data_IF_505821944695
#
_entry.id   IF_505821944695
#
_cell.length_a   1.000
_cell.length_b   1.000
_cell.length_c   1.000
_cell.angle_alpha   90.00
_cell.angle_beta   90.00
_cell.angle_gamma   90.00
#
_symmetry.space_group_name_H-M   'P 1'
#
loop_
_entity.id
_entity.type
_entity.pdbx_description
1 polymer ?
#
# COMPACT_ATOMS: atom_id res chain seq x y z
N UNK A 1 1.40 6.48 -26.53
CA UNK A 1 0.92 6.05 -25.35
C UNK A 1 -0.45 6.43 -24.60
N UNK A 2 -1.48 6.09 -24.65
CA UNK A 2 -3.10 6.15 -24.41
C UNK A 2 -3.35 6.16 -23.33
N UNK A 3 -3.60 7.36 -22.71
CA UNK A 3 -4.25 8.23 -21.64
C UNK A 3 -5.40 7.43 -21.18
N UNK A 4 -4.62 5.71 -20.22
CA UNK A 4 -5.68 4.90 -20.28
C UNK A 4 -6.59 5.82 -18.85
N UNK A 5 -7.84 6.28 -18.34
CA UNK A 5 -8.44 6.47 -17.30
C UNK A 5 -7.98 5.98 -16.16
N UNK A 6 -7.43 6.60 -15.54
CA UNK A 6 -6.49 6.52 -14.23
C UNK A 6 -7.64 6.85 -13.15
N UNK A 7 -8.80 5.91 -12.96
CA UNK A 7 -9.64 6.59 -12.19
C UNK A 7 -9.23 6.02 -10.68
N UNK A 8 -7.98 5.35 -10.24
CA UNK A 8 -7.41 5.66 -8.81
C UNK A 8 -5.98 5.65 -8.76
N UNK A 9 -5.51 5.50 -7.37
CA UNK A 9 -4.19 5.09 -7.34
C UNK A 9 -3.85 3.84 -7.09
N UNK A 10 -4.82 2.91 -6.64
CA UNK A 10 -4.39 1.25 -7.55
C UNK A 10 -4.11 1.55 -8.51
N UNK A 11 -5.07 1.26 -9.28
CA UNK A 11 -4.68 1.62 -11.09
C UNK A 11 -3.56 1.95 -11.85
N UNK A 12 -2.83 3.27 -11.07
CA UNK A 12 -1.88 3.77 -11.07
C UNK A 12 -0.90 2.79 -10.81
N UNK A 13 -0.86 2.15 -9.85
CA UNK A 13 0.32 1.69 -9.54
C UNK A 13 0.63 0.41 -9.42
N UNK A 14 -0.56 -0.93 -10.65
CA UNK A 14 -0.99 -2.07 -10.69
C UNK A 14 0.64 -2.11 -11.46
N UNK A 15 0.80 -1.59 -12.55
CA UNK A 15 1.33 -2.03 -13.53
C UNK A 15 3.16 -2.10 -13.09
N UNK A 16 3.38 -1.23 -11.76
CA UNK A 16 4.34 -1.10 -10.95
C UNK A 16 4.94 -2.00 -10.12
N UNK A 17 3.45 -2.63 -9.46
CA UNK A 17 3.40 -4.27 -8.64
C UNK A 17 4.13 -5.25 -9.20
N UNK A 18 3.35 -5.32 -10.93
CA UNK A 18 3.93 -6.59 -11.15
C UNK A 18 5.69 -6.38 -11.82
N UNK A 19 6.13 -5.32 -12.22
CA UNK A 19 7.17 -4.74 -13.19
C UNK A 19 8.09 -5.15 -11.96
N UNK A 20 7.95 -4.30 -10.71
CA UNK A 20 8.95 -3.96 -9.62
C UNK A 20 8.84 -5.43 -8.58
N UNK A 21 8.03 -6.04 -8.73
CA UNK A 21 7.75 -6.92 -7.21
C UNK A 21 8.86 -7.48 -6.61
N UNK A 22 9.84 -7.83 -6.78
CA UNK A 22 11.28 -7.92 -6.16
C UNK A 22 12.31 -6.82 -5.41
N UNK A 23 11.90 -5.79 -5.89
CA UNK A 23 12.24 -4.28 -5.61
C UNK A 23 11.72 -3.42 -4.39
N UNK A 24 12.81 -3.49 -3.17
CA UNK A 24 12.47 -2.44 -2.13
C UNK A 24 11.21 -1.52 -2.59
N UNK A 25 10.06 -1.37 -2.03
CA UNK A 25 8.88 -0.42 -2.08
C UNK A 25 9.08 0.67 -1.19
N UNK A 26 9.43 0.23 0.26
CA UNK A 26 9.59 0.80 1.48
C UNK A 26 10.76 0.39 2.39
N UNK A 27 11.40 0.93 3.10
CA UNK A 27 12.24 0.69 4.08
C UNK A 27 12.62 1.65 5.40
N UNK A 28 12.05 1.34 6.37
CA UNK A 28 12.36 1.81 7.11
C UNK A 28 13.81 2.58 7.81
N UNK A 29 13.75 3.47 8.30
CA UNK A 29 15.34 4.07 8.13
C UNK A 29 15.01 4.05 9.64
N UNK A 30 16.22 4.31 10.40
CA UNK A 30 16.72 4.08 11.90
C UNK A 30 16.73 3.05 12.85
N UNK A 31 16.49 2.12 12.42
CA UNK A 31 16.42 0.79 13.04
C UNK A 31 17.52 -0.49 12.60
N UNK A 32 18.20 -0.87 13.67
CA UNK A 32 19.51 -1.67 13.56
C UNK A 32 18.58 -3.38 12.79
N UNK A 33 18.75 -3.50 11.69
CA UNK A 33 17.94 -4.21 11.09
C UNK A 33 16.89 -4.12 10.18
N UNK A 34 17.45 -3.16 9.02
CA UNK A 34 16.00 -2.61 8.45
C UNK A 34 15.48 -3.61 7.78
N UNK A 35 13.72 -3.07 7.96
CA UNK A 35 12.87 -3.79 7.75
C UNK A 35 12.50 -3.25 6.18
N UNK A 36 12.80 -3.85 4.93
CA UNK A 36 12.60 -3.81 4.15
C UNK A 36 11.49 -4.58 3.26
N UNK A 37 10.60 -3.63 2.74
CA UNK A 37 9.30 -4.09 2.25
C UNK A 37 9.28 -4.33 0.49
N UNK A 38 9.44 -4.96 -0.09
CA UNK A 38 9.58 -5.38 -1.54
C UNK A 38 7.81 -4.85 -1.71
N UNK A 39 7.86 -4.38 -3.04
CA UNK A 39 6.61 -4.38 -3.82
C UNK A 39 5.37 -5.37 -3.83
N UNK A 40 5.83 -6.50 -3.78
CA UNK A 40 5.41 -7.61 -3.86
C UNK A 40 4.50 -7.82 -2.48
N UNK A 41 5.74 -8.24 -1.40
CA UNK A 41 4.85 -7.53 0.04
C UNK A 41 3.98 -6.58 0.42
N UNK A 42 4.49 -5.41 -0.15
CA UNK A 42 3.30 -4.62 0.00
C UNK A 42 2.02 -4.56 -0.35
N UNK A 43 1.85 -5.18 -1.96
CA UNK A 43 0.72 -5.81 -2.26
C UNK A 43 0.07 -6.66 -1.41
N UNK A 44 0.44 -8.07 -0.80
CA UNK A 44 -0.29 -8.17 -0.37
C UNK A 44 -0.97 -8.26 0.93
N UNK A 45 0.21 -6.86 1.96
CA UNK A 45 -0.36 -6.23 2.92
C UNK A 45 -1.45 -5.41 2.78
N UNK A 46 -1.49 -4.89 1.55
CA UNK A 46 -2.80 -3.65 1.11
C UNK A 46 -3.85 -4.92 1.51
N UNK A 47 -3.93 -5.63 0.40
CA UNK A 47 -4.87 -6.69 -0.38
C UNK A 47 -5.56 -7.29 1.57
N UNK A 48 -4.24 -7.77 2.41
CA UNK A 48 -4.67 -8.11 3.33
C UNK A 48 -5.71 -7.08 4.27
N UNK A 49 -5.29 -6.09 4.50
CA UNK A 49 -6.15 -4.42 5.08
C UNK A 49 -7.09 -4.45 4.31
N UNK A 50 -7.58 -4.08 2.63
CA UNK A 50 -8.41 -3.91 2.81
C UNK A 50 -9.88 -4.92 2.79
N UNK A 51 -9.46 -6.52 3.15
CA UNK A 51 -10.38 -7.61 3.54
C UNK A 51 -11.12 -7.12 4.57
N UNK A 52 -10.01 -7.14 5.58
CA UNK A 52 -9.98 -6.33 7.08
C UNK A 52 -11.32 -4.95 7.16
N UNK A 53 -10.80 -3.96 6.51
CA UNK A 53 -11.38 -2.80 6.52
C UNK A 53 -13.34 -3.27 6.07
N UNK A 54 -13.02 -4.06 4.67
CA UNK A 54 -14.87 -4.55 4.11
C UNK A 54 -15.18 -5.46 5.71
N UNK A 55 -14.51 -6.51 5.73
CA UNK A 55 -14.89 -7.35 7.07
C UNK A 55 -15.64 -6.35 8.22
N UNK A 56 -14.99 -5.23 8.34
CA UNK A 56 -15.45 -4.12 9.46
C UNK A 56 -17.18 -3.51 8.59
N UNK A 57 -17.21 -3.72 7.98
CA UNK A 57 -18.53 -3.01 6.96
C UNK A 57 -18.18 -1.58 6.14
N UNK A 58 -16.84 -2.01 6.40
CA UNK A 58 -15.95 -0.85 5.39
C UNK A 58 -16.63 -0.58 3.99
N UNK A 59 -17.17 -0.10 3.16
CA UNK A 59 -17.44 -0.23 1.45
C UNK A 59 -17.62 1.08 0.99
N UNK A 60 -17.80 1.08 -0.49
CA UNK A 60 -17.11 2.23 -1.21
C UNK A 60 -17.68 3.30 -0.82
N UNK A 61 -17.64 4.60 -1.03
CA UNK A 61 -17.93 5.54 -0.50
C UNK A 61 -17.42 5.97 1.13
N UNK A 62 -17.39 4.69 2.00
CA UNK A 62 -17.44 4.94 3.16
C UNK A 62 -15.85 5.65 3.62
N UNK A 63 -15.78 6.20 4.75
CA UNK A 63 -14.80 6.86 5.26
C UNK A 63 -14.12 6.08 6.63
N UNK A 64 -12.57 6.33 6.40
CA UNK A 64 -12.01 6.07 7.29
C UNK A 64 -11.05 6.80 7.82
N UNK A 65 -10.88 6.93 9.61
CA UNK A 65 -10.14 7.79 9.96
C UNK A 65 -8.38 7.25 10.19
N UNK A 66 -7.83 7.41 9.54
CA UNK A 66 -6.05 6.93 9.93
C UNK A 66 -5.59 7.90 10.95
N UNK A 67 -5.32 7.12 11.89
CA UNK A 67 -4.65 7.64 13.09
C UNK A 67 -3.17 7.43 13.32
N UNK A 68 -2.75 8.52 12.88
CA UNK A 68 -1.16 8.08 13.29
C UNK A 68 0.07 9.20 13.85
N UNK A 69 0.94 9.25 14.56
CA UNK A 69 1.69 10.04 14.47
C UNK A 69 2.74 10.54 13.08
N UNK A 70 2.65 11.58 12.89
CA UNK A 70 3.00 12.14 11.30
C UNK A 70 4.64 11.27 11.54
N UNK A 71 4.81 10.15 10.95
CA UNK A 71 6.09 9.71 10.66
C UNK A 71 5.72 8.60 9.84
N UNK A 72 6.61 8.07 8.72
CA UNK A 72 6.52 7.17 7.47
C UNK A 72 6.08 6.25 7.83
N UNK A 73 5.83 5.69 9.15
CA UNK A 73 5.19 4.10 9.28
C UNK A 73 4.13 3.93 8.57
N UNK A 74 3.38 4.71 8.41
CA UNK A 74 2.07 4.54 7.89
C UNK A 74 2.07 4.12 6.53
N UNK A 75 2.95 3.89 5.71
CA UNK A 75 3.29 3.44 4.55
C UNK A 75 3.43 1.73 4.65
N UNK A 76 3.97 1.16 5.89
CA UNK A 76 4.33 0.17 6.08
C UNK A 76 3.65 -0.43 6.91
N UNK A 77 2.37 -0.30 7.70
CA UNK A 77 1.80 -0.96 9.31
C UNK A 77 0.34 -1.63 8.44
#
# INVERSE_FOLDING_TARGET
>A
MTDQDISDLLTLLDSRFVRFSRRAALRREHEPGAIELSYADLRERIAARARVLESMGVGSGGRVALLGENRPAWVIS
#
